data_IF_201897097335
#
_entry.id   IF_201897097335
#
_cell.length_a   1.000
_cell.length_b   1.000
_cell.length_c   1.000
_cell.angle_alpha   90.00
_cell.angle_beta   90.00
_cell.angle_gamma   90.00
#
_symmetry.space_group_name_H-M   'P 1'
#
loop_
_entity.id
_entity.type
_entity.pdbx_description
1 polymer ?
#
# COMPACT_ATOMS: atom_id res chain seq x y z
N UNK A 1 -20.43 -1.13 -2.03
CA UNK A 1 -19.76 -0.41 -3.30
C UNK A 1 -18.65 -0.21 -4.14
N UNK A 2 -17.85 -0.09 -3.19
CA UNK A 2 -16.58 -0.78 -3.69
C UNK A 2 -16.29 -1.56 -4.72
N UNK A 3 -16.14 -2.53 -4.32
CA UNK A 3 -15.56 -3.95 -4.70
C UNK A 3 -16.86 -4.32 -5.87
N UNK A 4 -17.90 -3.80 -6.00
CA UNK A 4 -18.87 -4.31 -7.15
C UNK A 4 -18.41 -2.94 -8.15
N UNK A 5 -18.46 -2.13 -8.49
CA UNK A 5 -17.69 -0.27 -8.59
C UNK A 5 -16.36 -0.77 -9.60
N UNK A 6 -15.26 -0.65 -8.74
CA UNK A 6 -14.01 -1.61 -9.01
C UNK A 6 -13.68 -2.37 -10.38
N UNK A 7 -14.65 -3.74 -10.03
CA UNK A 7 -14.93 -5.03 -10.46
C UNK A 7 -15.62 -4.95 -12.10
N UNK A 8 -16.83 -4.01 -11.50
CA UNK A 8 -17.35 -3.71 -12.53
C UNK A 8 -16.29 -2.99 -14.06
N UNK A 9 -15.42 -2.32 -13.74
CA UNK A 9 -14.90 -0.69 -14.23
C UNK A 9 -14.20 -1.45 -14.98
N UNK A 10 -13.47 -2.88 -14.18
CA UNK A 10 -12.37 -3.78 -14.40
C UNK A 10 -12.42 -4.70 -15.83
N UNK A 11 -13.71 -4.95 -15.71
CA UNK A 11 -14.30 -5.57 -16.66
C UNK A 11 -14.26 -4.88 -18.00
N UNK A 12 -15.06 -3.78 -17.58
CA UNK A 12 -15.26 -2.86 -18.58
C UNK A 12 -14.21 -2.75 -19.58
N UNK A 13 -12.56 -2.49 -19.01
CA UNK A 13 -11.61 -2.08 -19.31
C UNK A 13 -10.97 -3.33 -20.19
N UNK A 14 -11.27 -4.43 -19.68
CA UNK A 14 -10.59 -5.83 -20.37
C UNK A 14 -11.86 -6.08 -21.74
N UNK A 15 -12.40 -5.13 -21.59
CA UNK A 15 -13.07 -5.59 -22.92
C UNK A 15 -14.82 -6.46 -22.94
N UNK A 16 -15.30 -6.74 -21.73
CA UNK A 16 -16.18 -7.33 -21.42
C UNK A 16 -17.83 -6.18 -21.84
N UNK A 17 -18.31 -6.62 -22.29
CA UNK A 17 -19.86 -5.62 -22.69
C UNK A 17 -20.70 -6.45 -22.50
N UNK A 18 -21.21 -7.33 -22.72
CA UNK A 18 -22.45 -8.54 -23.11
C UNK A 18 -22.71 -9.74 -21.98
N UNK A 19 -22.19 -10.03 -20.65
CA UNK A 19 -22.58 -10.19 -19.60
C UNK A 19 -23.27 -10.03 -18.14
N UNK A 20 -23.71 -10.99 -17.99
CA UNK A 20 -24.74 -11.43 -16.87
C UNK A 20 -24.72 -10.69 -15.64
N UNK A 21 -22.96 -10.77 -15.39
CA UNK A 21 -22.85 -10.56 -14.25
C UNK A 21 -22.46 -9.11 -14.12
N UNK A 22 -22.44 -8.86 -15.57
CA UNK A 22 -22.27 -7.03 -15.55
C UNK A 22 -23.35 -6.24 -15.66
N UNK A 23 -24.40 -7.13 -16.23
CA UNK A 23 -26.10 -6.39 -16.09
C UNK A 23 -26.56 -6.45 -14.73
N UNK A 24 -26.10 -7.35 -13.81
CA UNK A 24 -26.72 -7.34 -12.00
C UNK A 24 -25.51 -6.55 -11.36
N UNK A 25 -24.21 -6.44 -11.90
CA UNK A 25 -23.48 -5.66 -11.16
C UNK A 25 -23.89 -4.02 -10.94
N UNK A 26 -24.17 -3.64 -12.65
CA UNK A 26 -24.26 -2.49 -12.86
C UNK A 26 -25.79 -2.25 -12.07
N UNK A 27 -26.98 -2.99 -12.36
CA UNK A 27 -28.60 -3.02 -11.60
C UNK A 27 -28.24 -2.75 -9.90
N UNK A 28 -27.28 -3.35 -9.42
CA UNK A 28 -26.69 -3.20 -7.95
C UNK A 28 -26.43 -1.95 -7.53
N UNK A 29 -25.32 -1.89 -7.95
CA UNK A 29 -24.77 -0.06 -7.80
C UNK A 29 -25.44 1.12 -8.40
N UNK A 30 -26.35 1.29 -9.37
CA UNK A 30 -27.15 2.03 -9.34
C UNK A 30 -28.28 1.72 -8.20
N UNK A 31 -28.70 0.47 -8.01
CA UNK A 31 -30.02 1.17 -6.78
C UNK A 31 -29.33 1.21 -5.27
N UNK A 32 -27.87 1.65 -5.42
CA UNK A 32 -27.37 1.92 -3.99
C UNK A 32 -26.79 3.24 -3.47
N UNK A 33 -27.17 4.08 -4.89
CA UNK A 33 -26.79 5.62 -4.67
C UNK A 33 -25.86 5.63 -6.09
N UNK A 34 -25.47 4.49 -7.02
CA UNK A 34 -24.23 4.71 -7.90
C UNK A 34 -22.91 4.54 -7.49
N UNK A 35 -22.07 4.99 -8.67
CA UNK A 35 -20.78 5.02 -8.35
C UNK A 35 -20.49 6.42 -7.12
N UNK A 36 -21.27 7.39 -7.11
CA UNK A 36 -20.91 8.51 -6.48
C UNK A 36 -20.86 8.25 -5.09
N UNK A 37 -21.55 6.65 -4.42
CA UNK A 37 -21.78 6.61 -2.84
C UNK A 37 -20.33 5.27 -2.76
N UNK A 38 -19.25 5.40 -3.63
CA UNK A 38 -18.52 4.46 -3.79
C UNK A 38 -17.41 5.15 -2.44
N UNK A 39 -16.61 4.32 -1.88
CA UNK A 39 -15.75 5.25 -0.48
C UNK A 39 -14.58 5.52 -0.97
N UNK A 40 -14.13 6.40 -0.83
CA UNK A 40 -12.65 7.38 -0.76
C UNK A 40 -11.55 6.67 -1.95
N UNK A 41 -11.20 5.82 -1.27
CA UNK A 41 -10.20 4.86 -2.16
C UNK A 41 -10.83 4.68 -3.85
N UNK A 42 -12.14 4.14 -3.70
CA UNK A 42 -12.77 4.12 -4.79
C UNK A 42 -12.87 5.27 -5.46
N UNK A 43 -12.99 6.34 -4.72
CA UNK A 43 -13.01 7.66 -5.46
C UNK A 43 -11.94 8.16 -5.93
N UNK A 44 -11.07 7.68 -5.81
CA UNK A 44 -9.19 8.39 -6.21
C UNK A 44 -9.26 7.46 -7.34
N UNK A 45 -9.70 6.13 -7.58
CA UNK A 45 -9.23 4.91 -8.45
C UNK A 45 -10.35 6.09 -9.69
N UNK A 46 -11.54 5.47 -9.18
CA UNK A 46 -12.20 6.45 -10.52
C UNK A 46 -11.57 7.28 -10.88
N UNK A 47 -11.30 8.74 -10.32
CA UNK A 47 -10.60 10.20 -10.81
C UNK A 47 -9.51 9.85 -11.79
N UNK A 48 -8.63 9.03 -10.81
CA UNK A 48 -7.57 8.75 -11.62
C UNK A 48 -7.75 8.01 -13.38
N UNK A 49 -8.88 7.24 -13.29
CA UNK A 49 -9.27 6.23 -14.66
C UNK A 49 -10.30 7.42 -15.64
N UNK A 50 -10.71 8.84 -14.86
CA UNK A 50 -11.39 9.48 -15.57
C UNK A 50 -13.19 9.26 -15.47
N UNK A 51 -13.35 8.35 -14.19
CA UNK A 51 -14.86 8.38 -13.97
C UNK A 51 -15.34 8.81 -13.10
N UNK A 52 -14.33 9.70 -12.37
CA UNK A 52 -15.18 10.56 -11.24
C UNK A 52 -14.62 11.81 -10.82
N UNK A 53 -15.21 13.24 -10.71
CA UNK A 53 -14.10 14.23 -10.97
C UNK A 53 -13.63 14.16 -9.28
N UNK A 54 -12.33 14.89 -9.49
CA UNK A 54 -11.83 14.78 -8.46
C UNK A 54 -12.36 16.05 -6.87
N UNK A 55 -13.13 16.88 -7.32
CA UNK A 55 -14.17 17.68 -6.88
C UNK A 55 -14.66 17.20 -5.84
N UNK A 56 -15.17 15.57 -6.26
CA UNK A 56 -15.93 14.74 -5.39
C UNK A 56 -14.81 14.23 -4.29
N UNK A 57 -13.93 14.09 -4.56
CA UNK A 57 -12.74 13.67 -3.12
C UNK A 57 -12.74 14.66 -2.04
N UNK A 58 -12.22 14.32 -0.82
CA UNK A 58 -12.12 14.69 0.44
C UNK A 58 -10.64 15.05 0.26
N UNK A 59 -10.46 16.37 0.38
CA UNK A 59 -8.99 16.86 -0.07
C UNK A 59 -7.87 16.03 0.29
N UNK A 60 -6.88 15.86 -0.68
CA UNK A 60 -5.81 14.82 0.23
C UNK A 60 -4.75 16.21 0.00
N UNK A 61 -3.65 16.60 0.86
CA UNK A 61 -3.17 17.60 0.57
C UNK A 61 -1.60 17.21 0.32
N UNK A 62 -1.07 17.01 -0.26
CA UNK A 62 0.04 17.22 -1.07
C UNK A 62 1.76 17.86 0.56
N UNK A 63 0.53 19.25 0.64
CA UNK A 63 1.70 20.09 1.37
C UNK A 63 1.47 19.72 2.71
N UNK A 64 1.58 18.56 3.22
CA UNK A 64 1.22 17.89 4.43
C UNK A 64 2.64 17.34 4.60
N UNK A 65 2.97 16.72 3.62
CA UNK A 65 4.56 16.49 3.29
C UNK A 65 5.39 17.51 3.63
N UNK A 66 5.23 18.89 3.88
CA UNK A 66 5.93 20.21 3.84
C UNK A 66 6.34 20.30 4.98
N UNK A 67 5.32 19.71 6.30
CA UNK A 67 5.63 20.64 7.33
C UNK A 67 7.01 19.42 8.29
N UNK A 68 7.11 20.57 9.42
CA UNK A 68 8.74 19.96 9.84
C UNK A 68 7.89 18.55 11.07
N UNK A 69 9.22 17.62 10.31
CA UNK A 69 9.08 15.92 11.07
C UNK A 69 8.73 15.75 12.63
N UNK A 70 8.97 17.15 13.11
CA UNK A 70 8.74 16.72 14.61
C UNK A 70 7.20 16.80 15.08
N UNK A 71 6.10 17.48 14.38
CA UNK A 71 4.61 17.24 14.04
C UNK A 71 4.37 16.19 13.87
N UNK A 72 3.18 15.61 15.12
CA UNK A 72 2.76 14.34 14.95
C UNK A 72 2.29 14.20 13.57
N UNK A 73 1.42 15.09 13.25
CA UNK A 73 0.64 14.88 11.76
C UNK A 73 1.48 14.74 10.68
N UNK A 74 2.89 14.79 10.54
CA UNK A 74 3.82 14.10 9.67
C UNK A 74 3.21 12.95 8.72
N UNK A 75 3.23 13.04 7.81
CA UNK A 75 2.88 11.48 7.40
C UNK A 75 3.81 10.72 7.34
N UNK A 76 5.41 11.21 7.42
CA UNK A 76 6.44 10.14 7.58
C UNK A 76 6.06 9.68 9.04
N UNK A 77 5.40 9.83 9.62
CA UNK A 77 5.36 9.41 10.88
C UNK A 77 3.77 7.97 11.39
N UNK A 78 3.54 8.31 9.95
CA UNK A 78 2.21 7.36 10.21
C UNK A 78 2.97 5.94 9.75
N UNK A 79 2.15 5.24 9.90
CA UNK A 79 2.54 3.98 9.42
C UNK A 79 2.46 3.46 7.90
N UNK A 80 3.75 2.76 7.51
CA UNK A 80 4.22 2.52 6.34
C UNK A 80 2.71 2.24 5.33
N UNK A 81 2.36 2.07 5.24
CA UNK A 81 1.67 1.22 4.27
C UNK A 81 0.20 2.30 4.02
N UNK A 82 0.29 2.92 5.42
CA UNK A 82 -1.10 4.06 5.14
C UNK A 82 -0.23 5.44 4.38
N UNK A 83 1.06 6.18 4.90
CA UNK A 83 1.72 6.99 4.26
C UNK A 83 2.12 6.73 2.67
N UNK A 84 2.38 5.27 2.41
CA UNK A 84 2.56 4.94 1.16
C UNK A 84 2.18 4.65 -0.28
N UNK A 85 0.72 4.22 0.20
CA UNK A 85 -0.31 4.91 -0.51
C UNK A 85 -1.11 5.69 -0.50
N UNK A 86 -1.06 7.06 0.26
CA UNK A 86 -1.38 7.86 0.08
C UNK A 86 -0.56 9.19 -0.08
N UNK A 87 1.03 9.08 -0.12
CA UNK A 87 2.06 9.41 -0.95
C UNK A 87 1.71 9.45 -2.50
N UNK A 88 1.65 8.46 -3.02
CA UNK A 88 1.55 9.00 -4.95
C UNK A 88 -0.48 9.50 -4.58
N UNK A 89 -1.24 8.45 -3.96
CA UNK A 89 -2.61 9.54 -3.64
C UNK A 89 -2.74 10.79 -4.11
N UNK A 90 -2.00 11.81 -3.19
CA UNK A 90 -1.89 12.73 -2.61
C UNK A 90 -1.01 13.29 -4.04
N UNK A 91 0.24 12.67 -4.66
CA UNK A 91 0.99 13.73 -5.58
C UNK A 91 -0.28 13.82 -7.08
N UNK A 92 -0.84 12.74 -7.67
CA UNK A 92 -2.35 12.26 -8.47
C UNK A 92 -3.73 13.11 -7.95
N UNK A 93 -3.57 13.37 -6.94
CA UNK A 93 -5.11 14.68 -6.11
C UNK A 93 -4.05 16.06 -6.41
N UNK A 94 -2.89 16.33 -6.28
CA UNK A 94 -2.42 17.64 -6.25
C UNK A 94 -1.91 17.70 -8.10
N UNK A 95 -1.53 16.82 -8.98
CA UNK A 95 -1.65 17.15 -10.34
C UNK A 95 -3.14 17.52 -10.76
N UNK A 96 -4.36 16.87 -9.96
CA UNK A 96 -5.17 16.43 -10.84
C UNK A 96 -5.09 15.70 -11.82
N UNK A 97 -4.54 14.25 -11.81
CA UNK A 97 -4.46 13.54 -12.65
C UNK A 97 -5.25 12.95 -13.54
N UNK A 98 -5.65 12.97 -14.47
CA UNK A 98 -6.73 12.18 -15.36
C UNK A 98 -6.15 11.47 -16.53
N UNK A 99 -6.00 10.02 -16.70
CA UNK A 99 -5.81 9.17 -17.63
C UNK A 99 -7.03 9.44 -19.05
N UNK A 100 -6.42 9.10 -20.31
CA UNK A 100 -6.47 9.22 -21.35
C UNK A 100 -8.51 8.77 -21.09
N UNK A 101 -9.32 9.98 -22.20
CA UNK A 101 -10.79 9.44 -21.88
C UNK A 101 -11.17 9.11 -23.56
N UNK A 102 -11.27 7.68 -23.16
CA UNK A 102 -11.55 6.76 -24.53
C UNK A 102 -12.87 6.60 -24.68
N UNK A 103 -13.72 6.14 -25.59
CA UNK A 103 -15.19 5.84 -25.61
C UNK A 103 -15.60 4.77 -25.23
N UNK A 104 -14.58 3.94 -24.31
CA UNK A 104 -14.88 2.89 -23.16
C UNK A 104 -14.76 3.62 -21.77
N UNK A 105 -14.18 4.86 -21.58
CA UNK A 105 -14.50 5.66 -20.22
C UNK A 105 -15.97 6.34 -20.38
N UNK A 106 -16.34 7.04 -21.77
CA UNK A 106 -17.49 7.66 -21.63
C UNK A 106 -18.61 6.45 -21.86
N UNK A 107 -18.44 5.81 -22.28
CA UNK A 107 -19.71 4.39 -22.12
C UNK A 107 -19.77 4.06 -20.22
N UNK A 108 -18.79 4.05 -19.73
CA UNK A 108 -19.04 3.92 -18.61
C UNK A 108 -19.19 4.53 -17.89
N UNK A 109 -19.22 6.34 -18.32
CA UNK A 109 -19.90 7.20 -17.32
C UNK A 109 -21.18 7.16 -17.56
N UNK A 110 -21.92 6.95 -18.76
CA UNK A 110 -23.38 6.39 -18.56
C UNK A 110 -23.95 4.99 -18.31
N UNK A 111 -22.75 4.12 -17.50
CA UNK A 111 -23.37 2.82 -17.04
C UNK A 111 -23.36 3.00 -15.56
N UNK A 112 -22.02 3.98 -14.98
CA UNK A 112 -22.30 3.47 -13.46
C UNK A 112 -23.31 4.54 -12.69
N UNK A 113 -23.86 5.78 -13.52
CA UNK A 113 -24.43 6.80 -12.13
C UNK A 113 -26.46 7.10 -12.84
N UNK A 114 -26.63 7.14 -11.90
CA UNK A 114 -27.96 7.38 -12.46
C UNK A 114 -28.51 8.51 -12.94
N UNK A 115 -27.84 9.70 -12.97
CA UNK A 115 -27.97 11.09 -14.00
C UNK A 115 -27.03 10.86 -14.57
N UNK A 116 -27.14 11.85 -15.79
CA UNK A 116 -26.11 12.59 -16.52
C UNK A 116 -24.56 12.64 -16.14
N UNK A 117 -23.87 12.04 -16.05
CA UNK A 117 -22.05 12.68 -15.77
C UNK A 117 -21.76 14.30 -15.53
N UNK A 118 -23.00 14.99 -16.57
CA UNK A 118 -22.24 16.51 -16.24
C UNK A 118 -23.13 16.78 -15.11
N UNK A 119 -24.41 16.32 -14.49
CA UNK A 119 -25.56 16.78 -13.63
C UNK A 119 -25.16 16.37 -12.32
N UNK A 120 -23.93 15.64 -12.07
CA UNK A 120 -23.66 14.88 -10.49
C UNK A 120 -23.26 16.04 -9.92
N UNK A 121 -24.19 16.01 -8.84
CA UNK A 121 -23.45 16.94 -7.77
C UNK A 121 -22.11 16.44 -6.82
N UNK A 122 -21.03 16.93 -7.50
CA UNK A 122 -19.81 16.39 -6.70
C UNK A 122 -19.34 17.17 -5.38
N UNK A 123 -19.80 18.12 -5.20
CA UNK A 123 -19.54 18.15 -3.47
C UNK A 123 -20.91 17.92 -2.74
N UNK A 124 -21.92 16.55 -3.09
CA UNK A 124 -22.82 16.06 -2.20
C UNK A 124 -21.81 14.54 -2.49
N UNK A 125 -21.60 14.16 -3.43
CA UNK A 125 -20.51 12.90 -3.52
C UNK A 125 -19.44 12.80 -2.70
N UNK A 126 -18.94 13.70 -2.28
CA UNK A 126 -17.67 14.15 -1.33
C UNK A 126 -18.18 13.45 -0.03
N UNK A 127 -19.29 13.46 0.37
CA UNK A 127 -19.44 13.18 1.64
C UNK A 127 -20.03 11.90 1.65
N UNK A 128 -20.71 11.46 0.33
CA UNK A 128 -21.28 10.18 0.29
C UNK A 128 -20.63 8.99 0.51
N UNK A 129 -21.36 7.87 1.23
CA UNK A 129 -20.29 7.06 1.53
C UNK A 129 -21.95 5.84 1.16
N UNK A 130 -21.16 4.72 0.59
CA UNK A 130 -22.28 3.32 0.59
C UNK A 130 -22.51 3.02 2.36
N UNK A 131 -23.41 2.62 3.17
CA UNK A 131 -23.83 1.84 3.86
C UNK A 131 -23.19 0.72 3.95
N UNK A 132 -23.10 -0.41 2.69
CA UNK A 132 -22.59 -1.31 2.73
C UNK A 132 -20.30 -1.25 3.25
N UNK A 133 -19.99 -0.50 3.03
CA UNK A 133 -18.75 -0.01 2.94
C UNK A 133 -18.79 0.97 3.81
N UNK A 134 -19.01 1.64 4.99
CA UNK A 134 -19.17 2.64 5.88
C UNK A 134 -18.68 1.68 6.61
N UNK A 135 -17.17 1.46 7.05
CA UNK A 135 -17.01 0.91 8.35
C UNK A 135 -16.52 1.43 9.55
N UNK A 136 -16.25 2.87 9.23
CA UNK A 136 -15.76 3.62 9.98
C UNK A 136 -16.86 4.78 9.87
N UNK A 137 -17.90 5.24 10.60
CA UNK A 137 -18.66 6.21 10.52
C UNK A 137 -17.84 7.48 10.92
N UNK A 138 -17.31 8.87 10.27
CA UNK A 138 -16.88 10.33 10.79
C UNK A 138 -17.76 10.38 11.85
N UNK A 139 -16.93 10.88 12.99
CA UNK A 139 -17.28 11.49 14.13
C UNK A 139 -17.95 12.77 13.96
N UNK A 140 -18.12 13.77 14.75
CA UNK A 140 -18.14 15.31 14.44
C UNK A 140 -17.10 15.99 14.34
N UNK A 141 -16.11 15.37 15.23
CA UNK A 141 -14.72 16.12 14.94
C UNK A 141 -14.05 16.08 13.31
N UNK A 142 -14.17 15.10 13.01
CA UNK A 142 -13.76 14.46 11.86
C UNK A 142 -14.65 15.31 10.58
N UNK A 143 -16.13 15.21 10.44
CA UNK A 143 -16.42 16.10 10.06
C UNK A 143 -16.04 17.48 9.73
N UNK A 144 -15.98 17.79 10.85
CA UNK A 144 -15.10 19.33 10.88
C UNK A 144 -13.97 19.54 10.47
N UNK A 145 -13.03 18.83 10.82
CA UNK A 145 -11.43 19.03 10.11
C UNK A 145 -11.67 18.44 8.21
N UNK A 146 -12.45 17.51 8.05
CA UNK A 146 -12.53 17.57 6.42
C UNK A 146 -13.64 19.04 5.82
N UNK A 147 -14.71 19.38 6.89
CA UNK A 147 -15.11 20.43 6.07
C UNK A 147 -13.91 21.78 6.28
N UNK A 148 -13.33 21.67 7.36
CA UNK A 148 -12.28 23.25 7.35
C UNK A 148 -11.24 22.73 6.07
N UNK A 149 -10.62 21.82 5.59
CA UNK A 149 -9.92 20.96 4.85
C UNK A 149 -10.24 21.64 3.62
N UNK A 150 -11.59 21.06 3.14
CA UNK A 150 -12.00 20.99 1.90
C UNK A 150 -12.74 22.57 1.32
N UNK A 151 -13.41 23.46 2.77
CA UNK A 151 -13.54 24.79 2.74
C UNK A 151 -12.80 25.62 2.56
N UNK A 152 -11.80 25.60 3.40
CA UNK A 152 -11.01 26.49 3.66
C UNK A 152 -9.49 26.47 2.90
N UNK A 153 -8.76 25.05 3.66
CA UNK A 153 -7.64 25.28 3.22
C UNK A 153 -7.25 24.74 1.94
N UNK A 154 -7.83 23.77 1.10
CA UNK A 154 -7.56 23.45 -0.17
C UNK A 154 -7.75 24.51 -1.11
N UNK A 155 -8.75 25.92 -0.86
CA UNK A 155 -9.10 26.74 -2.23
C UNK A 155 -7.32 27.60 -1.61
N UNK A 156 -7.48 28.00 -0.41
CA UNK A 156 -5.92 28.49 0.25
C UNK A 156 -4.71 28.20 -0.39
N UNK A 157 -4.72 26.77 -0.69
CA UNK A 157 -3.36 26.06 -1.11
C UNK A 157 -3.37 26.25 -2.79
N UNK A 158 -4.52 26.62 -3.34
CA UNK A 158 -5.16 26.51 -4.85
C UNK A 158 -4.50 28.49 -4.95
N UNK A 159 -4.45 28.88 -4.07
CA UNK A 159 -4.31 30.66 -4.49
C UNK A 159 -2.91 31.43 -4.70
N UNK A 160 -2.80 32.23 -5.35
CA UNK A 160 -1.46 32.59 -5.42
C UNK A 160 -0.84 33.61 -4.14
N UNK A 161 0.28 33.94 -3.55
CA UNK A 161 1.07 32.79 -4.64
C UNK A 161 1.63 31.23 -3.18
N UNK A 162 0.62 31.19 -2.55
CA UNK A 162 0.44 29.88 -1.76
C UNK A 162 0.64 28.75 -2.62
N UNK A 163 0.11 28.51 -3.60
CA UNK A 163 -0.31 27.62 -4.83
C UNK A 163 1.99 26.82 -5.22
N UNK A 164 2.54 28.02 -5.29
CA UNK A 164 3.76 27.23 -5.16
C UNK A 164 4.26 26.35 -4.05
N UNK A 165 3.78 26.33 -3.03
CA UNK A 165 3.79 24.98 -1.88
C UNK A 165 3.85 23.80 -2.60
N UNK A 166 2.61 23.59 -3.45
CA UNK A 166 1.80 22.88 -4.02
C UNK A 166 3.08 22.19 -5.27
N UNK A 167 3.43 22.85 -5.79
CA UNK A 167 4.58 22.61 -6.58
C UNK A 167 6.14 21.88 -6.09
N UNK A 168 6.03 22.75 -4.84
CA UNK A 168 7.22 22.11 -3.95
C UNK A 168 7.15 20.70 -3.63
N UNK A 169 5.68 20.36 -2.65
CA UNK A 169 4.96 19.17 -2.39
C UNK A 169 5.31 18.23 -3.29
N UNK A 170 4.96 18.41 -4.51
CA UNK A 170 4.68 17.37 -5.20
C UNK A 170 6.59 16.99 -6.10
N UNK A 171 6.88 18.19 -6.37
CA UNK A 171 8.48 17.83 -6.13
C UNK A 171 9.22 17.00 -5.04
N UNK A 172 8.88 17.16 -4.00
CA UNK A 172 8.99 16.32 -2.71
C UNK A 172 8.32 14.66 -2.72
N UNK A 173 6.91 14.74 -2.80
CA UNK A 173 6.77 13.43 -3.36
C UNK A 173 6.92 12.57 -4.16
N UNK A 174 7.39 13.27 -5.43
CA UNK A 174 7.96 11.98 -6.24
C UNK A 174 9.26 11.97 -6.47
N UNK A 175 9.89 12.73 -5.31
CA UNK A 175 11.70 11.88 -4.69
C UNK A 175 11.21 11.07 -4.00
N UNK A 176 10.01 11.19 -2.34
CA UNK A 176 10.05 9.43 -1.88
C UNK A 176 9.35 8.62 -2.68
N UNK A 177 8.38 8.95 -3.71
CA UNK A 177 7.76 7.83 -4.68
C UNK A 177 9.74 7.27 -5.56
N UNK A 178 10.43 7.61 -6.14
CA UNK A 178 11.24 7.30 -6.86
C UNK A 178 12.19 6.48 -5.92
N UNK A 179 12.13 6.94 -4.61
CA UNK A 179 12.71 6.39 -3.59
C UNK A 179 12.63 5.16 -3.17
N UNK A 180 10.89 5.01 -2.76
CA UNK A 180 10.20 3.98 -2.80
C UNK A 180 10.77 2.62 -3.43
N UNK A 181 10.27 2.77 -5.12
CA UNK A 181 10.92 2.34 -6.56
C UNK A 181 12.12 1.66 -6.34
N UNK A 182 13.04 2.35 -6.20
CA UNK A 182 14.40 2.23 -6.39
C UNK A 182 14.84 1.39 -5.36
N UNK A 183 14.26 1.32 -3.95
CA UNK A 183 14.65 0.29 -2.81
C UNK A 183 13.86 -0.81 -2.71
N UNK A 184 12.76 -0.66 -3.15
CA UNK A 184 11.91 -2.32 -3.59
C UNK A 184 12.31 -2.85 -4.57
N UNK A 185 13.33 -2.58 -5.88
CA UNK A 185 13.49 -2.86 -7.16
C UNK A 185 11.85 -2.72 -8.08
N UNK A 186 11.23 -1.63 -7.86
CA UNK A 186 9.87 -1.43 -8.25
C UNK A 186 8.75 -2.40 -7.99
N UNK A 187 8.75 -2.79 -7.00
CA UNK A 187 8.07 -4.21 -6.04
C UNK A 187 6.99 -3.09 -5.35
N UNK A 188 7.38 -2.34 -4.48
CA UNK A 188 6.26 -1.39 -3.72
C UNK A 188 6.19 -2.12 -2.19
N UNK A 189 5.77 -1.76 -1.35
CA UNK A 189 5.12 -2.20 -0.62
C UNK A 189 3.70 -2.88 -0.51
N UNK A 190 2.94 -2.40 -1.29
CA UNK A 190 1.75 -3.69 -1.38
C UNK A 190 1.40 -3.23 -3.01
N UNK A 191 0.39 -3.96 -3.64
CA UNK A 191 -0.01 -3.78 -5.02
C UNK A 191 -0.50 -2.60 -5.16
N UNK A 192 -1.55 -1.84 -4.04
CA UNK A 192 -1.84 -0.52 -4.42
C UNK A 192 -0.67 0.68 -4.59
N UNK A 193 0.16 0.28 -3.78
CA UNK A 193 1.41 0.81 -3.47
C UNK A 193 2.08 1.11 -5.00
N UNK A 194 2.20 -0.16 -5.38
CA UNK A 194 3.29 -0.49 -6.97
C UNK A 194 2.60 -0.06 -7.74
N UNK A 195 1.02 0.40 -7.80
CA UNK A 195 -0.08 0.14 -9.01
C UNK A 195 0.54 2.07 -9.29
N UNK A 196 0.21 2.74 -7.93
CA UNK A 196 -0.19 4.06 -7.76
C UNK A 196 1.07 4.78 -8.38
N UNK A 197 2.22 4.33 -7.79
CA UNK A 197 3.68 4.80 -8.28
C UNK A 197 4.27 5.06 -9.45
N UNK A 198 3.59 3.49 -9.73
CA UNK A 198 3.82 3.29 -11.57
C UNK A 198 3.07 4.18 -12.49
N UNK A 199 2.00 4.73 -11.84
CA UNK A 199 0.68 5.51 -12.69
C UNK A 199 1.74 7.07 -12.58
N UNK A 200 2.23 7.18 -10.74
CA UNK A 200 2.87 8.83 -10.90
C UNK A 200 4.27 9.06 -11.81
N UNK A 201 4.79 7.99 -11.85
CA UNK A 201 6.30 7.98 -12.70
C UNK A 201 5.57 7.85 -14.30
N UNK A 202 4.04 7.32 -14.90
CA UNK A 202 3.82 7.68 -16.21
C UNK A 202 3.22 9.12 -15.85
N UNK A 203 2.69 9.82 -15.03
CA UNK A 203 2.65 10.76 -14.83
C UNK A 203 3.49 11.91 -15.10
N UNK A 204 4.65 11.38 -14.81
CA UNK A 204 5.54 12.65 -14.60
C UNK A 204 6.49 12.75 -15.79
N UNK A 205 6.73 11.66 -16.68
CA UNK A 205 7.31 11.06 -18.04
C UNK A 205 6.87 9.70 -18.26
N UNK A 206 6.00 9.75 -19.30
CA UNK A 206 5.82 8.12 -20.09
C UNK A 206 6.98 7.65 -20.84
N UNK A 207 7.60 8.14 -20.75
CA UNK A 207 8.99 7.40 -21.39
C UNK A 207 10.20 7.02 -20.82
N UNK A 208 9.64 7.41 -19.36
CA UNK A 208 11.12 7.61 -18.05
C UNK A 208 11.51 5.61 -18.18
N UNK A 209 12.98 5.56 -17.56
CA UNK A 209 13.52 4.48 -17.43
C UNK A 209 12.92 3.89 -16.29
N UNK A 210 12.40 5.09 -15.12
CA UNK A 210 11.67 4.33 -14.23
C UNK A 210 10.26 3.29 -14.13
N UNK A 211 9.38 3.68 -15.07
CA UNK A 211 8.10 3.17 -16.19
C UNK A 211 8.29 1.93 -16.25
N UNK A 212 9.49 1.70 -16.75
CA UNK A 212 10.21 0.61 -17.58
C UNK A 212 9.86 -0.60 -16.75
N UNK A 213 11.04 -0.23 -15.81
CA UNK A 213 11.18 -1.05 -14.30
C UNK A 213 10.38 -1.61 -13.68
N UNK A 214 9.10 -0.41 -13.56
CA UNK A 214 7.84 -1.19 -13.19
C UNK A 214 6.89 -1.93 -13.73
N UNK A 215 7.42 -2.37 -15.18
CA UNK A 215 6.20 -3.26 -16.54
C UNK A 215 6.54 -4.17 -15.45
N UNK A 216 7.72 -5.38 -15.44
CA UNK A 216 8.31 -6.48 -15.53
C UNK A 216 7.08 -7.08 -14.07
N UNK A 217 7.60 -5.96 -13.27
CA UNK A 217 7.01 -5.73 -11.94
C UNK A 217 5.75 -6.08 -11.21
N UNK A 218 4.83 -5.75 -12.40
CA UNK A 218 3.23 -6.53 -12.49
C UNK A 218 2.97 -7.90 -12.31
N UNK A 219 3.97 -8.71 -12.88
CA UNK A 219 3.85 -9.87 -12.36
C UNK A 219 4.16 -10.61 -11.34
N UNK A 220 4.36 -10.00 -10.44
CA UNK A 220 5.16 -10.48 -9.21
C UNK A 220 4.01 -10.30 -8.39
N UNK A 221 2.84 -9.83 -8.56
CA UNK A 221 1.82 -9.30 -7.82
C UNK A 221 0.45 -10.60 -8.46
N UNK A 222 0.91 -11.40 -9.48
CA UNK A 222 -0.27 -12.14 -10.43
C UNK A 222 0.06 -13.47 -10.36
N UNK A 223 -1.33 -14.07 -9.70
CA UNK A 223 -0.99 -15.40 -8.99
C UNK A 223 -2.44 -16.39 -9.85
N UNK A 224 -2.61 -16.83 -10.66
CA UNK A 224 -2.77 -18.25 -11.14
C UNK A 224 -3.62 -19.31 -10.25
N UNK A 225 -5.15 -19.49 -9.82
CA UNK A 225 -5.58 -20.09 -8.93
C UNK A 225 -6.52 -21.08 -9.48
N UNK A 226 -7.05 -21.47 -8.88
CA UNK A 226 -8.21 -22.77 -9.24
C UNK A 226 -9.58 -21.89 -10.02
N UNK A 227 -9.77 -20.75 -9.74
CA UNK A 227 -10.88 -19.82 -9.97
C UNK A 227 -10.10 -18.67 -11.12
N UNK A 228 -8.92 -18.65 -11.59
CA UNK A 228 -8.20 -17.88 -12.59
C UNK A 228 -7.35 -16.84 -11.98
N UNK A 229 -6.47 -15.94 -12.31
CA UNK A 229 -5.68 -15.15 -12.25
C UNK A 229 -6.17 -14.07 -11.47
N UNK A 230 -5.27 -13.92 -10.09
CA UNK A 230 -5.86 -12.83 -9.35
C UNK A 230 -4.84 -11.89 -9.03
N UNK A 231 -4.56 -10.66 -8.61
CA UNK A 231 -3.70 -10.03 -7.71
C UNK A 231 -3.43 -10.26 -6.29
N UNK A 232 -2.47 -10.59 -6.09
CA UNK A 232 -1.92 -10.95 -4.51
C UNK A 232 -1.86 -10.06 -3.70
N UNK A 233 -2.25 -9.97 -2.68
CA UNK A 233 -2.05 -8.64 -1.20
C UNK A 233 -0.41 -8.01 -0.98
N UNK A 234 0.53 -9.14 -1.56
CA UNK A 234 1.79 -8.82 -1.10
C UNK A 234 2.32 -9.34 -2.18
N UNK A 235 3.78 -9.04 -2.53
CA UNK A 235 4.56 -9.76 -3.63
C UNK A 235 4.67 -11.63 -3.60
N UNK A 236 3.65 -11.72 -2.35
CA UNK A 236 3.83 -13.79 -1.94
C UNK A 236 4.25 -13.23 -0.11
N UNK A 237 4.40 -14.14 0.22
CA UNK A 237 4.58 -14.89 1.84
C UNK A 237 5.63 -15.71 2.16
N UNK A 238 6.42 -15.50 0.57
CA UNK A 238 7.67 -16.62 0.83
C UNK A 238 8.61 -16.85 2.01
N UNK A 239 9.10 -15.62 2.34
CA UNK A 239 9.64 -15.54 3.57
C UNK A 239 8.99 -15.88 5.03
N UNK A 240 7.82 -15.64 5.61
CA UNK A 240 6.78 -15.80 6.49
C UNK A 240 6.08 -17.28 6.56
N UNK A 241 6.11 -17.60 5.22
CA UNK A 241 5.17 -19.09 5.40
C UNK A 241 6.44 -20.22 5.25
N UNK A 242 7.81 -19.99 4.90
CA UNK A 242 9.10 -21.27 5.02
C UNK A 242 9.63 -20.64 6.35
N UNK A 243 9.36 -19.56 7.00
CA UNK A 243 9.90 -20.03 8.32
C UNK A 243 8.83 -20.75 9.33
N UNK A 244 7.37 -20.52 9.20
CA UNK A 244 6.64 -21.59 9.99
C UNK A 244 6.62 -23.00 9.53
N UNK A 245 6.41 -23.00 7.92
CA UNK A 245 6.47 -24.64 7.44
C UNK A 245 7.90 -25.50 8.52
N UNK A 246 9.29 -24.35 7.59
CA UNK A 246 10.08 -24.98 9.26
C UNK A 246 10.22 -25.41 10.75
N UNK A 247 9.37 -24.47 10.94
CA UNK A 247 9.06 -24.60 12.39
C UNK A 247 8.03 -25.81 12.46
N UNK A 248 7.18 -25.75 11.89
CA UNK A 248 6.06 -26.84 12.08
C UNK A 248 7.24 -28.29 11.98
N UNK A 249 8.04 -28.40 10.95
CA UNK A 249 8.45 -29.58 10.37
C UNK A 249 9.73 -30.03 11.90
N UNK A 250 9.82 -28.97 12.30
CA UNK A 250 11.12 -29.43 13.33
C UNK A 250 10.79 -29.74 14.52
N UNK A 251 9.26 -29.18 14.84
CA UNK A 251 8.08 -29.49 15.58
C UNK A 251 7.88 -31.17 15.78
N UNK A 252 8.15 -31.83 14.56
CA UNK A 252 7.74 -33.61 14.40
C UNK A 252 9.01 -34.29 14.55
N UNK A 253 9.12 -35.40 14.82
CA UNK A 253 10.01 -36.35 14.10
C UNK A 253 10.12 -36.68 13.35
N UNK A 254 9.61 -35.92 11.83
CA UNK A 254 10.00 -36.53 10.41
C UNK A 254 11.13 -35.41 9.97
N UNK A 255 11.63 -34.90 10.77
CA UNK A 255 13.07 -34.16 10.55
C UNK A 255 14.15 -34.90 9.43
N UNK A 256 13.99 -36.19 9.87
CA UNK A 256 15.24 -36.94 9.08
C UNK A 256 14.54 -37.55 7.32
N UNK A 257 13.37 -37.42 7.51
CA UNK A 257 12.61 -37.49 6.10
C UNK A 257 12.16 -36.54 5.32
N UNK A 258 12.58 -35.25 5.85
CA UNK A 258 12.24 -34.26 5.11
C UNK A 258 13.66 -33.47 5.01
N UNK A 259 14.78 -33.93 4.84
CA UNK A 259 15.88 -33.46 4.88
C UNK A 259 16.55 -32.85 3.88
N UNK A 260 16.28 -33.25 2.25
CA UNK A 260 16.27 -32.62 1.45
C UNK A 260 15.50 -31.03 1.04
N UNK A 261 14.42 -30.84 1.84
CA UNK A 261 13.53 -30.55 1.91
C UNK A 261 13.82 -28.80 2.45
N UNK A 262 13.96 -29.54 3.92
CA UNK A 262 14.52 -28.42 4.72
C UNK A 262 16.11 -27.66 4.76
N UNK A 263 16.70 -28.38 3.96
CA UNK A 263 17.73 -27.89 3.23
C UNK A 263 17.37 -26.57 2.56
N UNK A 264 16.84 -27.22 1.50
CA UNK A 264 16.16 -26.23 0.54
C UNK A 264 15.57 -25.21 1.17
N UNK A 265 14.53 -25.28 2.17
CA UNK A 265 14.40 -24.16 3.15
C UNK A 265 15.28 -23.24 3.59
N UNK A 266 16.26 -23.66 3.88
CA UNK A 266 17.73 -23.17 4.78
C UNK A 266 17.87 -22.63 4.24
N UNK A 267 18.32 -22.76 2.94
CA UNK A 267 19.36 -21.78 1.88
C UNK A 267 18.15 -20.91 1.51
N UNK A 268 16.92 -20.70 1.64
CA UNK A 268 15.73 -19.75 0.79
C UNK A 268 16.26 -18.50 2.01
N UNK A 269 16.15 -19.22 3.18
CA UNK A 269 15.77 -18.12 4.61
C UNK A 269 17.26 -17.37 4.44
N UNK A 270 18.08 -18.32 4.40
CA UNK A 270 19.29 -17.48 4.07
C UNK A 270 20.08 -16.57 3.14
N UNK A 271 18.97 -16.75 1.75
CA UNK A 271 19.23 -16.48 0.70
C UNK A 271 18.45 -14.71 0.59
N UNK A 272 17.02 -14.91 1.52
CA UNK A 272 15.82 -13.60 1.36
C UNK A 272 16.39 -12.81 2.91
N UNK A 273 17.65 -12.76 3.25
CA UNK A 273 18.02 -12.15 4.40
C UNK A 273 18.42 -10.55 4.08
N UNK A 274 18.21 -9.41 4.37
CA UNK A 274 18.63 -8.08 3.74
C UNK A 274 19.69 -7.86 4.25
N UNK A 275 20.77 -7.87 3.66
CA UNK A 275 22.20 -7.64 3.99
C UNK A 275 22.75 -6.37 4.22
N UNK A 276 22.11 -5.01 3.85
CA UNK A 276 22.37 -3.97 4.07
C UNK A 276 21.23 -3.59 4.35
N UNK A 277 21.66 -1.75 4.60
CA UNK A 277 20.02 -0.78 5.17
C UNK A 277 20.41 -0.44 3.31
N UNK A 278 18.85 0.05 3.08
CA UNK A 278 18.75 0.93 2.40
C UNK A 278 19.38 2.67 2.40
N UNK A 279 19.84 3.14 1.39
CA UNK A 279 20.69 4.29 1.17
C UNK A 279 19.55 5.16 1.67
N UNK A 280 19.77 6.09 2.46
CA UNK A 280 19.29 7.50 2.72
C UNK A 280 18.33 7.19 3.63
N UNK A 281 18.16 5.93 4.04
CA UNK A 281 16.94 5.00 4.62
C UNK A 281 16.35 6.40 5.50
N UNK A 282 17.14 6.76 6.49
CA UNK A 282 15.98 7.77 7.55
C UNK A 282 15.73 9.06 6.95
N UNK A 283 16.46 9.58 5.92
CA UNK A 283 15.69 11.04 5.52
C UNK A 283 14.44 10.82 4.29
N UNK A 284 14.10 9.80 3.95
CA UNK A 284 12.45 9.21 3.62
C UNK A 284 11.98 8.01 4.57
N UNK A 285 12.17 8.16 5.52
CA UNK A 285 11.56 7.56 6.95
C UNK A 285 11.69 5.95 7.35
N UNK A 286 12.57 5.28 6.30
CA UNK A 286 12.66 3.74 6.43
C UNK A 286 12.99 3.30 7.80
N UNK A 287 12.60 2.69 8.71
CA UNK A 287 13.19 1.64 9.17
C UNK A 287 14.47 0.84 8.87
N UNK A 288 15.27 0.41 9.91
CA UNK A 288 16.50 -0.19 9.42
C UNK A 288 16.05 -1.35 9.17
N UNK A 289 16.86 -2.23 7.74
CA UNK A 289 16.51 -3.06 7.18
C UNK A 289 17.79 -4.24 7.62
N UNK A 290 19.01 -4.05 7.46
CA UNK A 290 20.13 -5.01 7.66
C UNK A 290 19.68 -5.99 8.90
N UNK A 291 19.51 -7.02 8.30
CA UNK A 291 19.69 -8.33 9.04
C UNK A 291 18.25 -9.28 9.40
N UNK A 292 17.33 -7.75 8.41
CA UNK A 292 15.90 -8.51 8.76
C UNK A 292 15.42 -8.95 7.62
N UNK A 293 14.11 -9.92 7.72
CA UNK A 293 13.68 -10.36 6.86
C UNK A 293 12.18 -9.70 6.21
N UNK A 294 11.73 -9.78 4.86
CA UNK A 294 10.22 -9.28 4.54
C UNK A 294 9.59 -10.10 4.69
N UNK A 295 7.96 -9.87 4.54
CA UNK A 295 7.07 -11.22 4.53
C UNK A 295 7.34 -11.44 3.09
N UNK A 296 7.60 -11.29 1.97
CA UNK A 296 7.85 -11.87 0.80
C UNK A 296 9.25 -12.43 0.56
N UNK A 297 10.30 -11.60 -0.43
CA UNK A 297 11.54 -11.38 -0.90
C UNK A 297 12.39 -10.50 -0.44
N UNK A 298 13.19 -10.83 -0.56
CA UNK A 298 14.32 -10.09 -0.40
C UNK A 298 14.15 -8.62 -1.15
N UNK A 299 13.58 -9.03 -2.39
CA UNK A 299 13.85 -7.99 -2.93
C UNK A 299 12.95 -6.59 -2.59
N UNK A 300 11.91 -6.97 -2.37
CA UNK A 300 10.46 -6.24 -1.64
C UNK A 300 11.07 -5.20 -0.86
N UNK A 301 12.40 -5.43 0.30
CA UNK A 301 13.25 -4.71 1.24
C UNK A 301 12.40 -3.71 2.47
N UNK A 302 11.26 -4.31 2.73
CA UNK A 302 10.45 -4.48 3.45
C UNK A 302 10.84 -4.81 5.27
N UNK A 303 11.62 -4.56 5.63
CA UNK A 303 11.58 -5.47 7.17
C UNK A 303 10.64 -5.21 7.89
N UNK A 304 10.27 -6.65 8.33
CA UNK A 304 9.01 -6.68 9.36
C UNK A 304 9.55 -7.52 10.78
N UNK A 305 8.93 -6.74 11.80
CA UNK A 305 9.57 -7.21 13.13
C UNK A 305 8.93 -8.87 13.29
N UNK A 306 8.20 -9.31 13.13
CA UNK A 306 7.64 -10.37 13.13
C UNK A 306 8.53 -11.52 11.74
N UNK A 307 8.21 -11.53 11.11
CA UNK A 307 8.82 -12.12 9.57
C UNK A 307 10.78 -12.27 10.01
N UNK A 308 11.05 -11.11 10.86
CA UNK A 308 12.76 -11.53 10.82
C UNK A 308 12.72 -12.32 12.62
N UNK A 309 11.70 -12.33 13.68
CA UNK A 309 11.48 -13.55 14.69
C UNK A 309 11.23 -14.62 14.06
N UNK A 310 10.69 -14.65 13.34
CA UNK A 310 9.91 -16.29 12.71
C UNK A 310 11.38 -17.21 11.92
N UNK A 311 11.90 -16.23 11.17
CA UNK A 311 13.32 -16.81 10.04
C UNK A 311 14.29 -16.81 10.60
N UNK A 312 14.02 -15.98 12.08
CA UNK A 312 16.02 -16.38 13.00
C UNK A 312 15.68 -17.33 13.81
N UNK A 313 14.02 -17.74 14.64
CA UNK A 313 13.93 -18.57 15.28
C UNK A 313 13.67 -19.90 14.32
N UNK A 314 13.48 -20.22 13.04
CA UNK A 314 13.54 -21.04 12.17
C UNK A 314 14.92 -21.34 11.79
N UNK A 315 15.99 -20.86 11.85
CA UNK A 315 17.50 -20.81 11.53
C UNK A 315 18.53 -21.13 12.72
N UNK A 316 17.69 -20.70 13.67
CA UNK A 316 18.51 -21.29 15.00
C UNK A 316 18.02 -22.47 16.07
N UNK A 317 16.85 -23.00 14.77
CA UNK A 317 15.95 -24.36 14.61
C UNK A 317 17.08 -25.33 13.93
N UNK A 318 17.03 -24.75 12.89
CA UNK A 318 17.96 -25.52 11.64
C UNK A 318 19.24 -26.07 12.48
N UNK A 319 19.80 -24.71 13.00
CA UNK A 319 21.38 -24.93 13.49
C UNK A 319 21.65 -26.23 14.69
N UNK A 320 20.38 -26.67 15.28
CA UNK A 320 20.50 -28.07 16.00
C UNK A 320 20.50 -29.06 15.30
N UNK A 321 20.01 -29.34 13.96
CA UNK A 321 19.68 -30.22 13.05
C UNK A 321 21.61 -30.86 12.66
N UNK A 322 22.08 -32.12 11.73
CA UNK A 322 23.29 -32.19 11.36
C UNK A 322 23.23 -31.16 10.09
N UNK A 323 24.30 -30.49 9.76
CA UNK A 323 24.61 -29.92 8.37
C UNK A 323 25.17 -31.11 7.25
N UNK A 324 24.79 -32.01 7.46
CA UNK A 324 24.77 -32.96 6.89
C UNK A 324 23.75 -33.42 5.98
N UNK A 325 22.18 -33.20 6.61
CA UNK A 325 20.86 -33.09 6.96
C UNK A 325 20.28 -31.87 6.20
N UNK A 326 20.70 -30.76 6.61
CA UNK A 326 20.33 -29.40 6.43
C UNK A 326 20.95 -28.24 5.66
N UNK A 327 22.06 -28.48 5.80
CA UNK A 327 23.18 -28.24 5.39
C UNK A 327 23.99 -27.06 6.17
N UNK A 328 24.76 -25.80 6.08
CA UNK A 328 25.78 -25.47 7.14
C UNK A 328 24.70 -24.22 7.97
N UNK A 329 24.93 -23.96 9.47
CA UNK A 329 24.23 -22.72 9.74
C UNK A 329 24.76 -21.35 9.27
N UNK A 330 23.81 -20.22 9.80
CA UNK A 330 24.55 -19.09 9.16
C UNK A 330 25.60 -18.79 10.30
N UNK A 331 26.61 -18.14 9.70
CA UNK A 331 27.13 -17.51 10.51
C UNK A 331 26.67 -16.28 11.55
N UNK A 332 27.65 -16.35 12.44
CA UNK A 332 26.92 -15.77 13.61
C UNK A 332 26.71 -13.90 13.70
N UNK A 333 27.58 -13.59 12.50
CA UNK A 333 27.41 -12.14 12.83
C UNK A 333 25.84 -11.74 12.08
N UNK A 334 25.62 -12.64 10.69
CA UNK A 334 24.50 -12.65 10.25
C UNK A 334 22.99 -12.75 11.74
N UNK A 335 23.70 -13.54 12.16
CA UNK A 335 22.41 -13.77 13.39
C UNK A 335 21.90 -12.60 14.47
N UNK A 336 23.50 -11.94 14.51
CA UNK A 336 23.83 -10.70 15.37
C UNK A 336 22.80 -9.61 14.87
N UNK A 337 23.11 -9.32 13.36
CA UNK A 337 22.30 -8.58 12.93
C UNK A 337 21.03 -7.78 12.53
N UNK A 338 20.43 -9.85 12.55
CA UNK A 338 18.76 -9.89 12.87
C UNK A 338 18.67 -9.47 14.32
N UNK A 339 19.58 -9.57 15.53
CA UNK A 339 18.83 -9.44 16.64
C UNK A 339 18.78 -7.80 16.96
N UNK A 340 20.04 -7.09 16.26
CA UNK A 340 20.11 -5.90 16.23
C UNK A 340 18.72 -4.95 15.73
N UNK A 341 18.07 -5.73 14.98
CA UNK A 341 17.34 -5.31 14.01
C UNK A 341 15.85 -5.15 14.61
N UNK A 342 15.58 -6.54 15.39
CA UNK A 342 14.41 -6.91 15.96
C UNK A 342 14.42 -5.99 17.36
N UNK A 343 15.80 -5.84 18.15
CA UNK A 343 15.81 -4.97 19.35
C UNK A 343 15.17 -3.25 18.76
N UNK A 344 16.05 -3.15 17.63
CA UNK A 344 15.69 -1.45 17.20
C UNK A 344 14.13 -1.33 16.99
N UNK A 345 13.28 -2.49 17.06
CA UNK A 345 11.31 -2.40 16.54
C UNK A 345 10.76 -2.30 18.24
N UNK A 346 11.90 -2.08 18.96
CA UNK A 346 11.23 -2.10 20.22
C UNK A 346 10.58 -0.65 21.04
N UNK A 347 9.01 -0.60 21.10
CA UNK A 347 8.75 0.91 21.26
C UNK A 347 8.88 1.11 22.92
N UNK A 348 8.89 1.90 23.25
CA UNK A 348 9.28 2.43 24.82
C UNK A 348 8.63 1.91 25.62
N UNK A 349 7.21 1.03 25.60
CA UNK A 349 6.57 0.35 26.26
C UNK A 349 6.98 -1.21 26.63
N UNK A 350 7.39 -1.43 25.27
CA UNK A 350 8.30 -2.79 25.44
C UNK A 350 7.82 -3.67 24.59
N UNK A 351 6.78 -2.90 24.09
CA UNK A 351 5.82 -3.71 22.50
C UNK A 351 6.78 -4.01 21.13
N UNK A 352 6.09 -4.48 20.63
CA UNK A 352 7.04 -4.37 19.05
C UNK A 352 5.68 -4.26 17.88
N UNK A 353 5.86 -3.62 17.58
CA UNK A 353 5.08 -3.23 15.84
C UNK A 353 4.77 -3.97 15.07
N UNK A 354 4.68 -3.37 13.39
CA UNK A 354 4.99 -4.34 12.31
C UNK A 354 6.13 -3.67 11.42
N UNK A 355 6.41 -3.02 10.99
CA UNK A 355 7.06 -2.31 9.78
C UNK A 355 8.14 -1.57 10.87
N UNK A 356 7.79 -0.84 11.50
CA UNK A 356 8.51 0.29 12.11
C UNK A 356 8.04 0.51 13.90
N UNK A 357 8.59 1.52 14.45
CA UNK A 357 8.12 1.46 16.05
C UNK A 357 7.24 2.39 15.49
N UNK A 358 6.63 2.28 16.88
CA UNK A 358 5.18 3.44 17.23
C UNK A 358 5.56 4.51 16.75
N UNK A 359 5.41 5.45 15.48
CA UNK A 359 5.89 7.06 15.61
C UNK A 359 4.79 8.08 15.81
N UNK A 360 4.00 7.55 16.11
CA UNK A 360 2.55 8.41 16.17
C UNK A 360 1.53 8.35 17.40
N UNK A 361 0.78 9.31 17.86
CA UNK A 361 -0.38 8.25 18.79
C UNK A 361 -1.53 8.48 18.17
N UNK A 362 -2.77 7.32 18.65
CA UNK A 362 -3.62 6.80 18.36
C UNK A 362 -4.59 7.94 18.43
N UNK A 363 -4.62 9.03 18.95
CA UNK A 363 -5.43 10.46 18.85
C UNK A 363 -5.59 10.31 17.17
N UNK A 364 -4.54 10.45 16.61
CA UNK A 364 -4.62 10.73 15.35
C UNK A 364 -5.66 9.72 14.51
N UNK A 365 -5.73 8.52 14.75
CA UNK A 365 -7.04 8.05 14.57
C UNK A 365 -8.17 8.94 14.27
N UNK A 366 -8.29 10.10 14.60
CA UNK A 366 -9.12 11.08 13.94
C UNK A 366 -8.65 11.46 12.48
N UNK A 367 -7.70 11.09 12.29
CA UNK A 367 -7.22 11.80 10.65
C UNK A 367 -7.22 10.51 9.70
N UNK A 368 -7.69 9.32 10.17
CA UNK A 368 -8.09 8.12 9.60
C UNK A 368 -8.60 8.50 8.40
N UNK A 369 -8.53 9.13 6.39
CA UNK A 369 -9.34 9.52 6.07
C UNK A 369 -10.47 8.54 5.12
N UNK A 370 -9.83 6.51 5.44
CA UNK A 370 -10.30 5.92 5.19
C UNK A 370 -11.92 6.03 5.89
N UNK A 371 -13.01 5.43 4.60
CA UNK A 371 -14.31 5.03 5.59
C UNK A 371 -14.48 3.66 5.63
N UNK A 372 -13.62 2.52 5.15
CA UNK A 372 -13.67 1.18 4.92
C UNK A 372 -12.45 0.51 6.09
N UNK A 373 -11.20 1.02 6.59
CA UNK A 373 -10.37 0.62 7.13
C UNK A 373 -10.03 1.29 8.43
N UNK A 374 -10.23 0.77 9.04
CA UNK A 374 -10.03 1.20 10.76
C UNK A 374 -8.50 1.11 11.22
N UNK A 375 -7.49 1.92 12.70
CA UNK A 375 -6.35 1.63 12.77
C UNK A 375 -5.03 1.20 11.72
N UNK A 376 -5.20 2.88 10.54
CA UNK A 376 -4.38 2.73 9.78
C UNK A 376 -3.40 4.20 9.87
N UNK A 377 -3.67 4.75 10.70
CA UNK A 377 -2.50 6.02 11.04
C UNK A 377 -1.58 5.37 11.98
N UNK A 378 -1.64 4.51 12.81
CA UNK A 378 -0.29 3.98 13.76
C UNK A 378 -0.03 2.98 13.39
N UNK A 379 1.19 2.70 13.68
CA UNK A 379 1.77 0.83 13.19
C UNK A 379 1.47 0.77 15.14
N UNK A 380 0.57 -0.03 15.02
CA UNK A 380 -0.03 -0.28 16.36
C UNK A 380 0.80 -1.70 16.88
N UNK A 381 1.11 -2.27 18.35
CA UNK A 381 1.68 -3.63 18.54
C UNK A 381 0.79 -4.37 18.69
#
# INVERSE_FOLDING_TARGET
MFGSCLNYVTLRLLGEVENDALTKGRAWILLRGSATAIPQWGKIWLSVVGLYEWSGNNSIIPELWLVPYFLPIHPGRFWCFCRLVYMPMSYLYGKKFVGPITPTIVAIREELYSVSYSEIDWNKARDTCAKEDLRYPRSLLQNVIWTCLNKFVEPVLNCWPINKLRDTALKNLMKHIHYEDESTKYIGVCPINKALDMICCWSEDPNSDALKLHLPRIYDYLWLAEDGMKAQVYDGCQSWELAFIVQAYCSTDLVNEFGPTLRKAHEFIKSSQVLENHPNSETYYRHRSKGSWTLSTADNGWSVSDCTAEALKALLLLSKISPNLVGDPVKGERLHDAVDCLLSFMNKDGTFSTYECKRTTSLLEVLNPSESFLNIIVDYP
#
